data_IF_955434173378
#
_entry.id   IF_955434173378
#
_cell.length_a   1.000
_cell.length_b   1.000
_cell.length_c   1.000
_cell.angle_alpha   90.00
_cell.angle_beta   90.00
_cell.angle_gamma   90.00
#
_symmetry.space_group_name_H-M   'P 1'
#
loop_
_entity.id
_entity.type
_entity.pdbx_description
1 polymer ?
#
# COMPACT_ATOMS: atom_id res chain seq x y z
N UNK A 1 -73.58 12.72 -15.55
CA UNK A 1 -72.64 13.88 -15.57
C UNK A 1 -70.98 13.70 -15.35
N UNK A 2 -69.98 13.17 -15.92
CA UNK A 2 -68.86 12.60 -15.68
C UNK A 2 -67.54 14.00 -15.85
N UNK A 3 -67.52 14.85 -15.75
CA UNK A 3 -66.76 15.63 -15.54
C UNK A 3 -64.93 15.59 -15.77
N UNK A 4 -64.52 15.39 -17.10
CA UNK A 4 -63.41 15.04 -17.88
C UNK A 4 -62.09 16.22 -16.91
N UNK A 5 -61.05 15.88 -16.34
CA UNK A 5 -60.32 17.09 -15.87
C UNK A 5 -58.97 16.76 -16.63
N UNK A 6 -58.89 17.59 -17.56
CA UNK A 6 -57.79 17.49 -18.81
C UNK A 6 -56.69 18.10 -17.97
N UNK A 7 -56.02 17.32 -17.34
CA UNK A 7 -54.40 17.74 -17.16
C UNK A 7 -53.36 18.70 -18.74
N UNK A 8 -53.39 19.71 -18.38
CA UNK A 8 -52.12 20.40 -19.28
C UNK A 8 -50.94 19.76 -19.00
N UNK A 9 -50.01 18.81 -20.04
CA UNK A 9 -48.71 18.73 -19.66
C UNK A 9 -48.17 19.46 -20.23
N UNK A 10 -47.24 20.52 -19.95
CA UNK A 10 -46.23 21.59 -20.25
C UNK A 10 -45.18 20.69 -20.75
N UNK A 11 -44.52 20.48 -21.81
CA UNK A 11 -43.32 19.92 -21.87
C UNK A 11 -42.64 21.03 -21.71
N UNK A 12 -41.56 20.30 -20.39
CA UNK A 12 -40.17 21.05 -19.95
C UNK A 12 -39.21 21.08 -20.90
N UNK A 13 -39.01 22.00 -21.73
CA UNK A 13 -38.27 22.33 -22.24
C UNK A 13 -36.31 22.10 -21.90
N UNK A 14 -36.20 21.25 -21.72
CA UNK A 14 -34.71 20.77 -21.18
C UNK A 14 -33.85 21.63 -21.95
N UNK A 15 -33.01 23.10 -21.55
CA UNK A 15 -32.28 23.58 -22.21
C UNK A 15 -30.70 22.70 -22.82
N UNK A 16 -30.03 22.29 -23.86
CA UNK A 16 -29.02 22.16 -23.57
C UNK A 16 -27.82 23.06 -23.14
N UNK A 17 -27.74 22.71 -21.76
CA UNK A 17 -26.54 23.65 -20.92
C UNK A 17 -24.92 23.03 -22.00
N UNK A 18 -24.87 24.18 -22.86
CA UNK A 18 -23.54 23.95 -23.91
C UNK A 18 -22.10 24.14 -22.62
N UNK A 19 -22.01 23.25 -22.50
CA UNK A 19 -20.62 22.90 -21.35
C UNK A 19 -19.51 23.92 -21.97
N UNK A 20 -19.38 24.76 -23.15
CA UNK A 20 -18.29 25.63 -23.53
C UNK A 20 -18.43 26.73 -23.16
N UNK A 21 -19.14 27.80 -22.24
CA UNK A 21 -19.40 28.94 -21.77
C UNK A 21 -18.54 29.19 -20.83
N UNK A 22 -18.24 28.06 -20.11
CA UNK A 22 -17.22 28.40 -19.02
C UNK A 22 -15.87 28.72 -18.54
N UNK A 23 -15.33 28.62 -20.02
CA UNK A 23 -14.01 28.51 -19.98
C UNK A 23 -13.92 30.16 -20.52
N UNK A 24 -13.83 30.94 -18.87
CA UNK A 24 -13.55 32.46 -19.46
C UNK A 24 -12.18 32.40 -20.58
N UNK A 25 -12.52 33.36 -22.08
CA UNK A 25 -11.19 33.32 -22.75
C UNK A 25 -10.21 34.05 -21.72
N UNK A 26 -9.07 33.51 -21.36
CA UNK A 26 -8.12 34.04 -20.57
C UNK A 26 -7.16 34.49 -21.55
N UNK A 27 -6.85 35.51 -21.32
CA UNK A 27 -6.09 36.55 -22.68
C UNK A 27 -4.72 36.00 -22.61
N UNK A 28 -4.36 35.10 -23.89
CA UNK A 28 -3.05 34.59 -24.14
C UNK A 28 -1.88 35.46 -23.05
N UNK A 29 -1.62 37.21 -23.74
CA UNK A 29 -1.17 37.71 -23.01
C UNK A 29 -1.07 37.84 -21.27
N UNK A 30 -1.91 37.58 -20.50
CA UNK A 30 -2.26 37.28 -19.36
C UNK A 30 -1.33 36.12 -18.85
N UNK A 31 -1.02 34.98 -19.76
CA UNK A 31 -0.71 33.63 -19.37
C UNK A 31 1.06 33.52 -19.63
N UNK A 32 1.11 34.78 -20.54
CA UNK A 32 2.67 35.17 -20.55
C UNK A 32 3.40 36.39 -19.48
N UNK A 33 2.57 37.03 -19.07
CA UNK A 33 3.24 37.85 -18.00
C UNK A 33 3.58 36.92 -16.86
N UNK A 34 4.58 37.80 -16.48
CA UNK A 34 5.51 37.20 -14.77
C UNK A 34 4.77 36.55 -13.92
N UNK A 35 3.42 36.72 -13.90
CA UNK A 35 2.77 36.48 -12.48
C UNK A 35 1.65 35.41 -13.64
N UNK A 36 1.46 35.24 -14.71
CA UNK A 36 1.06 34.37 -15.10
C UNK A 36 1.80 33.07 -15.25
N UNK A 37 3.05 33.49 -15.41
CA UNK A 37 4.05 32.14 -15.81
C UNK A 37 4.34 31.53 -14.37
N UNK A 38 4.24 32.22 -12.89
CA UNK A 38 4.30 31.85 -11.85
C UNK A 38 3.46 30.95 -11.44
N UNK A 39 2.04 31.62 -11.97
CA UNK A 39 0.78 30.75 -12.00
C UNK A 39 0.99 29.33 -12.10
N UNK A 40 1.09 29.74 -13.38
CA UNK A 40 1.48 27.75 -14.05
C UNK A 40 2.38 27.09 -13.38
N UNK A 41 3.69 27.56 -13.44
CA UNK A 41 4.29 26.78 -12.32
C UNK A 41 3.61 26.43 -11.28
N UNK A 42 3.26 26.79 -10.42
CA UNK A 42 2.73 26.54 -9.12
C UNK A 42 1.57 25.91 -8.90
N UNK A 43 1.25 25.58 -10.38
CA UNK A 43 -0.20 24.60 -10.65
C UNK A 43 0.48 23.30 -11.32
N UNK A 44 1.17 23.65 -12.09
CA UNK A 44 2.73 22.41 -12.77
C UNK A 44 2.67 21.88 -11.25
N UNK A 45 3.55 22.19 -10.32
CA UNK A 45 4.13 21.77 -8.91
C UNK A 45 3.50 21.08 -8.58
N UNK A 46 2.34 21.56 -7.94
CA UNK A 46 0.95 21.23 -7.11
C UNK A 46 0.23 20.05 -8.39
N UNK A 47 0.36 19.61 -9.25
CA UNK A 47 -0.05 18.49 -10.12
C UNK A 47 1.02 17.60 -10.06
N UNK A 48 2.34 17.77 -10.38
CA UNK A 48 3.30 16.99 -9.80
C UNK A 48 3.50 16.28 -8.75
N UNK A 49 3.39 17.51 -7.58
CA UNK A 49 3.26 16.50 -6.15
C UNK A 49 1.95 16.06 -6.36
N UNK A 50 0.39 15.87 -6.71
CA UNK A 50 -0.27 15.48 -6.21
C UNK A 50 -0.02 13.72 -7.15
N UNK A 51 0.70 13.85 -8.24
CA UNK A 51 1.22 12.84 -9.27
C UNK A 51 1.65 12.18 -8.39
N UNK A 52 3.02 12.82 -7.53
CA UNK A 52 3.76 11.88 -6.62
C UNK A 52 3.17 11.05 -5.51
N UNK A 53 2.48 12.04 -4.77
CA UNK A 53 1.70 11.35 -3.64
C UNK A 53 0.46 10.17 -3.78
N UNK A 54 -0.20 10.18 -4.99
CA UNK A 54 -0.70 8.79 -5.68
C UNK A 54 -0.26 8.15 -5.78
N UNK A 55 1.29 7.97 -6.02
CA UNK A 55 1.74 7.07 -7.01
C UNK A 55 2.51 6.55 -6.04
N UNK A 56 2.35 6.82 -4.82
CA UNK A 56 3.31 5.92 -3.70
C UNK A 56 2.49 4.89 -2.84
N UNK A 57 3.57 3.68 -3.31
CA UNK A 57 3.17 2.70 -3.13
C UNK A 57 2.42 2.48 -1.57
N UNK A 58 1.33 2.05 -1.05
CA UNK A 58 1.02 1.51 0.24
C UNK A 58 1.87 0.70 0.68
N UNK A 59 2.19 0.38 1.75
CA UNK A 59 3.16 -0.42 2.30
C UNK A 59 2.21 -0.92 3.81
N UNK A 60 1.95 -2.25 3.74
CA UNK A 60 1.08 -2.62 4.88
C UNK A 60 2.39 -3.44 5.46
N UNK A 61 2.47 -3.40 6.76
CA UNK A 61 3.15 -3.90 7.56
C UNK A 61 2.91 -5.22 8.25
N UNK A 62 3.23 -6.78 8.59
CA UNK A 62 2.97 -7.52 9.27
C UNK A 62 4.08 -8.01 10.02
N UNK A 63 3.83 -8.37 11.46
CA UNK A 63 5.20 -8.83 12.15
C UNK A 63 4.86 -10.03 12.49
N UNK A 64 5.84 -11.34 12.09
CA UNK A 64 5.49 -12.55 12.19
C UNK A 64 6.43 -12.57 13.06
N UNK A 65 6.28 -14.01 13.41
CA UNK A 65 7.21 -15.07 15.15
C UNK A 65 8.58 -15.48 14.52
N UNK A 66 8.63 -16.22 12.89
CA UNK A 66 9.63 -16.63 12.36
C UNK A 66 9.60 -16.14 11.13
N UNK A 67 10.98 -15.65 10.36
CA UNK A 67 11.19 -14.43 9.34
C UNK A 67 11.57 -15.95 8.24
N UNK A 68 11.75 -17.11 8.46
CA UNK A 68 12.43 -18.50 7.51
C UNK A 68 10.36 -18.71 7.19
N UNK A 69 9.81 -19.01 8.05
CA UNK A 69 8.51 -19.91 8.15
C UNK A 69 7.09 -18.83 7.34
N UNK A 70 7.52 -17.19 7.75
CA UNK A 70 7.13 -16.35 6.87
C UNK A 70 7.30 -16.27 5.33
N UNK A 71 8.94 -16.61 5.27
CA UNK A 71 9.08 -16.42 3.73
C UNK A 71 8.61 -17.54 3.18
N UNK A 72 8.43 -18.95 3.80
CA UNK A 72 7.89 -19.98 2.88
C UNK A 72 6.78 -20.05 2.74
N UNK A 73 5.75 -19.28 3.90
CA UNK A 73 4.43 -19.09 3.47
C UNK A 73 4.48 -17.89 2.21
N UNK A 74 4.54 -16.59 2.34
CA UNK A 74 4.55 -15.71 1.28
C UNK A 74 5.34 -15.99 0.02
N UNK A 75 6.79 -16.01 -0.32
CA UNK A 75 7.36 -16.92 -1.53
C UNK A 75 6.65 -18.10 -2.02
N UNK A 76 6.56 -19.33 -0.92
CA UNK A 76 6.61 -20.43 -1.38
C UNK A 76 5.12 -20.51 -1.79
N UNK A 77 3.97 -20.55 -0.80
CA UNK A 77 2.81 -21.01 -0.85
C UNK A 77 1.84 -20.05 -1.60
N UNK A 78 2.09 -18.80 -0.91
CA UNK A 78 0.97 -17.73 -1.99
C UNK A 78 1.65 -16.88 -3.01
N UNK A 79 3.37 -17.56 -3.37
CA UNK A 79 3.49 -16.66 -4.70
C UNK A 79 3.72 -15.21 -5.06
N UNK A 80 3.97 -14.49 -3.89
CA UNK A 80 3.87 -13.12 -3.77
C UNK A 80 5.84 -12.88 -4.33
N UNK A 81 5.59 -12.25 -5.48
CA UNK A 81 6.88 -11.62 -6.07
C UNK A 81 7.63 -10.80 -5.41
N UNK A 82 8.78 -10.65 -4.96
CA UNK A 82 9.49 -9.66 -3.87
C UNK A 82 9.87 -8.62 -4.81
N UNK A 83 9.93 -7.52 -3.57
CA UNK A 83 9.42 -6.20 -3.60
C UNK A 83 11.17 -5.48 -3.27
N UNK A 84 11.41 -4.35 -4.45
CA UNK A 84 12.23 -3.54 -3.71
C UNK A 84 11.87 -2.50 -2.92
N UNK A 85 12.54 -2.30 -1.61
CA UNK A 85 12.30 -1.72 -0.64
C UNK A 85 11.46 0.03 -1.24
N UNK A 86 10.76 0.59 -0.92
CA UNK A 86 10.72 1.99 -1.11
C UNK A 86 11.48 2.57 -1.15
N UNK A 87 11.33 4.16 -1.83
CA UNK A 87 12.83 5.14 -1.29
C UNK A 87 13.39 5.91 -0.21
N UNK A 88 11.43 6.46 0.57
CA UNK A 88 11.11 6.91 1.25
C UNK A 88 11.49 5.87 2.92
N UNK A 89 11.46 4.59 2.83
CA UNK A 89 12.17 3.65 3.93
C UNK A 89 13.21 3.97 4.19
N UNK A 90 13.87 4.34 2.61
CA UNK A 90 15.68 4.53 3.36
C UNK A 90 15.73 5.94 3.20
N UNK A 91 15.38 6.91 3.00
CA UNK A 91 15.63 7.92 3.97
C UNK A 91 15.16 8.23 5.36
N UNK A 92 14.53 7.60 6.04
CA UNK A 92 13.86 7.27 7.38
C UNK A 92 15.00 6.32 8.08
N UNK A 93 15.51 5.30 7.29
CA UNK A 93 16.59 4.87 7.83
C UNK A 93 18.03 5.63 7.82
N UNK A 94 18.42 6.16 6.99
CA UNK A 94 19.60 7.15 6.85
C UNK A 94 19.16 7.87 8.25
N UNK A 95 18.34 8.85 8.51
CA UNK A 95 17.72 9.90 9.36
C UNK A 95 17.75 9.00 10.99
N UNK A 96 17.35 8.04 11.19
CA UNK A 96 17.96 7.07 12.23
C UNK A 96 18.98 6.94 12.43
N UNK A 97 20.03 6.20 11.54
CA UNK A 97 21.57 5.69 11.65
C UNK A 97 22.42 7.47 11.84
N UNK A 98 21.72 8.25 11.04
CA UNK A 98 22.81 9.82 11.75
C UNK A 98 22.51 10.26 12.93
N UNK A 99 21.18 10.19 13.53
CA UNK A 99 20.65 10.53 15.00
C UNK A 99 21.45 9.40 15.77
N UNK A 100 22.10 8.44 15.45
CA UNK A 100 22.65 7.72 16.52
C UNK A 100 24.40 7.84 16.60
N UNK A 101 25.00 9.07 15.50
CA UNK A 101 26.11 9.60 15.71
C UNK A 101 27.08 8.97 14.71
N UNK A 102 26.37 8.02 13.56
CA UNK A 102 27.26 7.38 12.66
C UNK A 102 27.80 8.70 11.60
N UNK A 103 28.90 8.85 11.53
CA UNK A 103 29.30 9.90 10.65
C UNK A 103 29.31 9.22 8.95
N UNK A 104 28.47 10.15 8.06
CA UNK A 104 28.12 9.36 7.09
C UNK A 104 29.49 9.55 6.01
N UNK A 105 30.42 10.40 6.27
CA UNK A 105 31.83 10.31 6.04
C UNK A 105 32.71 8.95 6.37
N UNK A 106 31.99 7.61 7.21
CA UNK A 106 32.99 7.05 7.16
C UNK A 106 32.32 5.69 6.53
N UNK A 107 31.15 5.89 5.81
CA UNK A 107 30.48 4.81 5.31
C UNK A 107 30.64 4.63 4.00
N UNK A 108 31.51 5.90 3.16
CA UNK A 108 31.80 6.26 1.86
C UNK A 108 33.24 5.71 1.51
N UNK A 109 34.42 5.23 2.27
CA UNK A 109 35.41 4.25 2.69
C UNK A 109 35.15 3.15 2.74
N UNK A 110 34.07 2.50 2.70
CA UNK A 110 34.23 0.61 3.12
C UNK A 110 33.71 0.30 1.75
N UNK A 111 34.86 -0.59 1.03
CA UNK A 111 34.83 -1.10 -0.42
C UNK A 111 33.74 -2.27 -0.38
N UNK A 112 33.02 -2.32 0.41
CA UNK A 112 32.50 -3.31 0.90
C UNK A 112 31.40 -3.67 0.52
N UNK A 113 30.82 -2.41 0.69
CA UNK A 113 29.26 -2.38 -0.02
C UNK A 113 28.93 -2.43 -1.56
N UNK A 114 29.69 -3.07 -2.30
CA UNK A 114 29.49 -3.34 -4.04
C UNK A 114 28.62 -4.90 -3.82
N UNK A 115 29.13 -5.65 -3.22
CA UNK A 115 29.07 -7.04 -3.52
C UNK A 115 27.66 -7.95 -2.49
N UNK A 116 27.41 -7.42 -1.70
CA UNK A 116 26.38 -8.14 -0.52
C UNK A 116 25.05 -7.76 -0.55
N UNK A 117 24.47 -7.89 -1.42
CA UNK A 117 22.95 -7.15 -1.17
C UNK A 117 22.51 -8.96 -0.21
N UNK A 118 22.83 -9.51 -0.41
CA UNK A 118 22.16 -10.79 0.14
C UNK A 118 22.23 -11.71 1.66
N UNK A 119 23.23 -10.70 2.31
CA UNK A 119 23.75 -10.99 3.94
C UNK A 119 23.18 -10.19 4.90
N UNK A 120 22.62 -8.85 5.17
CA UNK A 120 22.14 -8.34 6.14
C UNK A 120 20.41 -8.39 5.93
N UNK A 121 19.77 -8.71 5.20
CA UNK A 121 18.37 -8.63 5.26
C UNK A 121 17.33 -9.08 6.52
N UNK A 122 18.00 -9.87 7.46
CA UNK A 122 17.67 -10.93 8.54
C UNK A 122 17.36 -9.23 9.51
N UNK A 123 17.66 -8.13 9.45
CA UNK A 123 17.67 -6.86 10.50
C UNK A 123 16.18 -6.12 9.80
N UNK A 124 16.13 -6.17 8.25
CA UNK A 124 15.35 -4.90 7.72
C UNK A 124 13.81 -5.78 7.49
N UNK A 125 13.72 -7.12 7.65
CA UNK A 125 12.50 -7.96 7.09
C UNK A 125 12.55 -8.08 5.51
N UNK A 126 11.73 -8.31 5.48
CA UNK A 126 11.21 -9.26 4.03
C UNK A 126 9.94 -8.38 2.91
N UNK A 127 10.51 -7.90 2.15
CA UNK A 127 9.24 -7.09 0.94
C UNK A 127 8.78 -7.99 -0.10
N UNK A 128 7.23 -7.31 0.03
CA UNK A 128 6.55 -8.49 -1.11
C UNK A 128 5.43 -7.76 -1.87
N UNK A 129 5.18 -7.89 -3.26
CA UNK A 129 3.98 -7.01 -3.87
C UNK A 129 3.20 -7.98 -4.16
N UNK A 130 2.10 -6.96 -3.07
CA UNK A 130 0.96 -7.78 -2.89
C UNK A 130 -0.17 -7.22 -4.02
N UNK A 131 -0.02 -6.25 -4.58
CA UNK A 131 -0.67 -5.63 -6.17
C UNK A 131 0.25 -4.19 -6.52
N UNK A 132 -0.48 -4.07 -7.77
CA UNK A 132 0.71 -3.08 -8.61
C UNK A 132 0.70 -1.85 -7.59
N UNK A 133 0.42 -1.64 -7.03
CA UNK A 133 0.64 -0.13 -5.83
C UNK A 133 0.53 -0.94 -4.48
N UNK A 134 0.96 -1.76 -3.70
CA UNK A 134 0.71 -2.20 -2.37
C UNK A 134 1.68 -3.22 -2.33
N UNK A 135 2.39 -2.82 -1.18
CA UNK A 135 3.44 -3.79 -1.02
C UNK A 135 3.21 -4.24 0.80
N UNK A 136 3.83 -5.57 0.99
CA UNK A 136 4.13 -5.88 2.12
C UNK A 136 5.20 -6.16 2.50
N UNK A 137 5.65 -5.29 4.02
CA UNK A 137 6.64 -5.20 4.41
C UNK A 137 6.33 -6.36 5.83
N UNK A 138 7.51 -7.69 5.93
CA UNK A 138 7.03 -8.15 6.92
C UNK A 138 8.53 -8.37 7.69
N UNK A 139 8.57 -7.65 9.20
CA UNK A 139 9.16 -7.99 9.93
C UNK A 139 8.99 -8.64 11.46
N UNK A 140 10.20 -9.43 12.10
CA UNK A 140 10.01 -9.92 13.26
C UNK A 140 9.62 -8.69 14.39
N UNK A 141 8.83 -9.95 15.40
CA UNK A 141 8.54 -9.21 16.65
C UNK A 141 7.75 -9.79 16.98
N UNK A 142 6.45 -10.41 16.39
CA UNK A 142 5.10 -11.57 17.07
C UNK A 142 5.62 -12.50 17.92
N UNK A 143 4.80 -12.41 18.99
CA UNK A 143 5.26 -13.47 19.93
C UNK A 143 4.24 -15.05 19.36
N UNK A 144 4.57 -16.15 19.99
CA UNK A 144 3.81 -17.47 19.52
C UNK A 144 2.32 -16.80 19.77
N UNK A 145 1.78 -17.84 19.20
CA UNK A 145 0.21 -17.80 19.43
C UNK A 145 -0.37 -18.87 20.25
N UNK A 146 -1.54 -19.21 20.13
CA UNK A 146 -2.15 -20.15 21.31
C UNK A 146 -1.28 -21.50 20.32
N UNK A 147 -0.90 -22.11 21.35
CA UNK A 147 -0.22 -23.88 21.21
C UNK A 147 1.18 -23.80 20.67
N UNK A 148 2.05 -22.86 20.80
CA UNK A 148 3.05 -22.09 20.43
C UNK A 148 2.77 -22.62 18.91
N UNK A 149 1.76 -22.10 18.02
CA UNK A 149 1.51 -21.68 16.69
C UNK A 149 2.23 -20.70 16.40
N UNK A 150 2.85 -20.59 14.96
CA UNK A 150 3.44 -19.68 14.13
C UNK A 150 2.52 -18.43 13.93
N UNK A 151 2.77 -17.11 14.27
CA UNK A 151 1.82 -16.10 14.44
C UNK A 151 2.38 -15.06 13.29
N UNK A 152 1.48 -14.03 12.57
CA UNK A 152 1.64 -13.46 11.92
C UNK A 152 0.54 -12.57 12.30
N UNK A 153 0.88 -11.18 12.72
CA UNK A 153 0.26 -10.29 12.84
C UNK A 153 0.31 -9.03 12.17
N UNK A 154 -0.92 -8.78 11.52
CA UNK A 154 -1.12 -7.94 10.41
C UNK A 154 -1.91 -6.02 11.40
N UNK A 155 -1.41 -4.70 10.98
CA UNK A 155 -1.77 -4.23 11.54
C UNK A 155 -3.11 -3.43 11.26
N UNK A 156 -3.35 -3.83 9.69
CA UNK A 156 -4.42 -3.49 8.92
C UNK A 156 -5.28 -4.37 8.49
N UNK A 157 -6.27 -4.45 8.10
CA UNK A 157 -7.51 -5.22 8.06
C UNK A 157 -7.56 -5.51 6.59
N UNK A 158 -7.06 -4.65 5.80
CA UNK A 158 -6.84 -4.68 4.05
C UNK A 158 -6.29 -5.47 3.51
N UNK A 159 -5.12 -4.88 4.53
CA UNK A 159 -3.60 -6.56 3.91
C UNK A 159 -4.28 -8.08 4.34
N UNK A 160 -4.82 -7.93 5.26
CA UNK A 160 -5.32 -9.42 6.06
C UNK A 160 -6.42 -10.03 4.91
N UNK A 161 -6.91 -9.63 4.36
CA UNK A 161 -8.20 -9.50 3.75
C UNK A 161 -7.40 -10.04 2.16
N UNK A 162 -6.37 -9.29 2.03
CA UNK A 162 -5.88 -9.44 0.58
C UNK A 162 -5.16 -10.83 0.79
N UNK A 163 -4.63 -10.51 1.86
CA UNK A 163 -3.70 -12.12 2.15
C UNK A 163 -4.66 -13.25 1.91
N UNK A 164 -5.80 -13.47 2.72
CA UNK A 164 -6.94 -14.34 2.67
C UNK A 164 -7.17 -14.55 1.51
N UNK A 165 -7.88 -13.53 0.53
CA UNK A 165 -8.47 -13.56 -0.83
C UNK A 165 -6.71 -14.46 -1.84
N UNK A 166 -6.07 -14.37 -1.57
CA UNK A 166 -4.41 -14.89 -2.02
C UNK A 166 -4.69 -16.39 -1.65
N UNK A 167 -5.11 -16.72 -0.31
CA UNK A 167 -4.73 -17.98 0.06
C UNK A 167 -5.63 -18.66 -0.25
N UNK A 168 -6.82 -18.23 -0.70
CA UNK A 168 -8.64 -18.97 -1.23
C UNK A 168 -8.06 -18.96 -2.65
N UNK A 169 -7.62 -18.19 -3.59
CA UNK A 169 -7.03 -18.33 -5.16
C UNK A 169 -5.89 -19.71 -5.43
N UNK A 170 -4.86 -19.85 -4.12
CA UNK A 170 -4.14 -20.89 -3.79
C UNK A 170 -4.55 -21.69 -3.84
N UNK A 171 -5.96 -22.18 -3.26
CA UNK A 171 -6.57 -23.60 -3.09
C UNK A 171 -5.83 -24.09 -1.72
N UNK A 172 -5.81 -22.92 -0.83
CA UNK A 172 -4.66 -23.76 0.64
C UNK A 172 -5.59 -24.14 1.87
N UNK A 173 -5.69 -24.64 2.45
CA UNK A 173 -6.31 -25.23 3.60
C UNK A 173 -6.53 -24.00 4.25
N UNK A 174 -7.35 -23.22 4.94
CA UNK A 174 -7.66 -22.23 5.73
C UNK A 174 -8.92 -22.52 6.75
N UNK A 175 -9.03 -22.14 7.88
CA UNK A 175 -9.89 -21.77 8.86
C UNK A 175 -10.14 -20.83 9.76
N UNK A 176 -11.26 -19.76 8.93
CA UNK A 176 -11.61 -18.84 10.06
C UNK A 176 -11.75 -19.38 11.44
N UNK A 177 -11.66 -18.50 12.40
CA UNK A 177 -11.76 -18.68 13.96
C UNK A 177 -12.35 -17.07 13.97
N UNK A 178 -11.78 -16.15 13.67
CA UNK A 178 -13.05 -14.62 14.18
C UNK A 178 -13.11 -14.24 12.84
N UNK A 179 -14.50 -13.25 12.70
CA UNK A 179 -14.43 -12.11 11.93
C UNK A 179 -14.22 -10.81 12.22
N UNK A 180 -14.14 -10.30 13.39
CA UNK A 180 -13.80 -9.04 13.63
C UNK A 180 -13.56 -9.41 15.17
N UNK A 181 -12.16 -9.03 15.85
CA UNK A 181 -11.16 -8.85 14.54
C UNK A 181 -10.88 -9.75 13.47
N UNK A 182 -9.91 -9.78 12.78
CA UNK A 182 -10.20 -11.15 11.51
C UNK A 182 -8.93 -11.73 12.06
N UNK A 183 -9.29 -13.29 11.84
CA UNK A 183 -8.22 -14.15 12.54
C UNK A 183 -8.64 -15.36 11.95
N UNK A 184 -7.78 -15.95 11.08
CA UNK A 184 -7.81 -17.25 10.50
C UNK A 184 -6.53 -18.48 10.81
N UNK A 185 -6.81 -19.23 10.10
CA UNK A 185 -5.63 -20.02 10.21
C UNK A 185 -5.49 -20.99 8.97
N UNK A 186 -4.12 -20.83 8.57
CA UNK A 186 -3.74 -21.46 7.10
C UNK A 186 -2.87 -22.32 7.50
N UNK A 187 -3.00 -23.83 6.60
CA UNK A 187 -1.91 -24.74 6.87
C UNK A 187 -0.90 -25.11 5.39
N UNK A 188 -0.19 -24.73 6.03
CA UNK A 188 1.46 -24.99 5.07
C UNK A 188 1.52 -26.45 4.65
N UNK A 189 2.17 -26.64 3.65
CA UNK A 189 2.74 -28.10 3.05
C UNK A 189 2.97 -29.17 4.24
N UNK A 190 3.72 -28.78 4.86
CA UNK A 190 4.55 -29.73 6.00
C UNK A 190 3.41 -29.81 7.16
N UNK A 191 2.15 -29.39 6.88
CA UNK A 191 1.07 -29.25 7.92
C UNK A 191 1.23 -28.40 8.74
N UNK A 192 2.47 -27.51 9.33
CA UNK A 192 2.24 -26.79 9.97
C UNK A 192 1.11 -25.67 9.44
N UNK A 193 0.44 -25.24 10.89
CA UNK A 193 -0.54 -24.24 10.62
C UNK A 193 -0.27 -23.19 11.50
N UNK A 194 -0.80 -22.00 10.86
CA UNK A 194 0.27 -20.64 11.25
C UNK A 194 -0.75 -19.66 11.30
N UNK A 195 -1.15 -19.03 12.40
CA UNK A 195 -2.18 -18.18 12.64
C UNK A 195 -2.12 -16.60 12.08
N UNK A 196 -2.78 -16.23 11.36
CA UNK A 196 -3.19 -15.10 10.49
C UNK A 196 -3.74 -14.13 11.39
N UNK A 197 -3.53 -13.21 12.20
CA UNK A 197 -4.35 -11.92 13.06
C UNK A 197 -4.43 -10.84 12.86
N UNK A 198 -5.32 -9.68 12.88
CA UNK A 198 -5.66 -8.31 13.04
C UNK A 198 -5.23 -7.83 14.46
N UNK A 199 -4.63 -7.34 14.32
CA UNK A 199 -4.29 -6.27 15.78
C UNK A 199 -5.55 -5.74 16.32
N UNK A 200 -6.29 -6.53 17.63
CA UNK A 200 -7.44 -5.53 18.30
C UNK A 200 -6.92 -4.05 18.88
N UNK A 201 -7.45 -3.53 17.84
CA UNK A 201 -7.73 -1.86 18.60
C UNK A 201 -8.46 -2.03 19.51
#
# INVERSE_FOLDING_TARGET
>A
MFMVIAVSVTPLLIQPYTLGSFLPSLPLDSLFSTQGIMVMLLAAYAGAMWMFLTSAPKVHTVMVSDLEIARQLYEGLLDLPAAEVPLHYYYNYEQSIGAAGIDPLYMSASPTFSGSRMMNNASEGLWYQLKKNTQLHVITGASLGSKSQQRHVCFDRDCLDMILMRVEMRGLKFKIRNRKPLNFLVKDYEGRVIELAEVAN
#
